data_IF_685291524948
#
_entry.id   IF_685291524948
#
_cell.length_a   1.000
_cell.length_b   1.000
_cell.length_c   1.000
_cell.angle_alpha   90.00
_cell.angle_beta   90.00
_cell.angle_gamma   90.00
#
_symmetry.space_group_name_H-M   'P 1'
#
loop_
_entity.id
_entity.type
_entity.pdbx_description
1 polymer ?
#
# COMPACT_ATOMS: atom_id res chain seq x y z
N UNK A 1 -11.73 -5.69 16.85
CA UNK A 1 -11.12 -6.89 15.47
C UNK A 1 -10.49 -6.14 14.16
N UNK A 2 -11.24 -5.26 13.70
CA UNK A 2 -10.35 -4.66 12.27
C UNK A 2 -8.90 -4.35 12.67
N UNK A 3 -8.55 -4.02 13.65
CA UNK A 3 -7.37 -3.64 13.73
C UNK A 3 -6.03 -4.41 13.70
N UNK A 4 -6.68 -5.93 14.20
CA UNK A 4 -5.52 -7.05 13.92
C UNK A 4 -5.17 -7.41 12.62
N UNK A 5 -6.19 -7.33 11.98
CA UNK A 5 -6.40 -7.83 10.20
C UNK A 5 -5.65 -6.65 9.93
N UNK A 6 -5.71 -5.47 9.45
CA UNK A 6 -5.09 -4.59 9.44
C UNK A 6 -3.40 -4.45 9.62
N UNK A 7 -2.95 -4.72 10.55
CA UNK A 7 -1.72 -4.81 11.28
C UNK A 7 -0.75 -5.98 10.47
N UNK A 8 -1.73 -6.87 10.75
CA UNK A 8 -1.19 -8.13 9.81
C UNK A 8 -0.91 -8.33 8.32
N UNK A 9 -2.02 -7.38 7.56
CA UNK A 9 -1.76 -7.02 5.97
C UNK A 9 -0.72 -6.37 5.98
N UNK A 10 -0.10 -5.30 6.65
CA UNK A 10 0.54 -3.86 6.66
C UNK A 10 2.05 -4.87 7.08
N UNK A 11 1.88 -5.79 7.76
CA UNK A 11 3.14 -6.86 8.15
C UNK A 11 3.80 -7.51 7.22
N UNK A 12 2.78 -8.17 6.50
CA UNK A 12 2.97 -9.11 5.82
C UNK A 12 3.13 -8.62 4.18
N UNK A 13 2.74 -7.58 3.63
CA UNK A 13 2.94 -6.26 2.71
C UNK A 13 4.61 -6.20 3.27
N UNK A 14 5.17 -6.07 4.14
CA UNK A 14 6.41 -5.06 4.23
C UNK A 14 7.41 -6.62 4.01
N UNK A 15 7.00 -7.70 4.65
CA UNK A 15 8.11 -8.81 4.90
C UNK A 15 7.95 -9.18 3.50
N UNK A 16 6.99 -9.36 2.13
CA UNK A 16 7.04 -9.25 0.70
C UNK A 16 8.21 -8.06 0.37
N UNK A 17 8.01 -7.03 0.40
CA UNK A 17 8.49 -5.36 -0.45
C UNK A 17 9.75 -5.17 -0.15
N UNK A 18 9.74 -5.48 1.62
CA UNK A 18 10.79 -4.99 2.77
C UNK A 18 9.98 -3.90 3.24
N UNK A 19 10.04 -3.30 4.58
CA UNK A 19 9.35 -2.39 5.31
C UNK A 19 9.50 -1.08 4.87
N UNK A 20 10.89 -0.74 4.61
CA UNK A 20 11.41 0.64 4.00
C UNK A 20 10.53 0.79 3.00
N UNK A 21 9.99 0.05 1.88
CA UNK A 21 8.67 -0.03 1.15
C UNK A 21 7.50 0.08 1.34
N UNK A 22 7.30 0.40 2.46
CA UNK A 22 5.57 0.29 2.88
C UNK A 22 5.78 1.50 3.71
N UNK A 23 4.76 3.00 3.31
CA UNK A 23 4.66 3.77 3.98
C UNK A 23 2.95 3.87 4.69
N UNK A 24 3.46 3.66 6.14
CA UNK A 24 1.71 3.57 6.52
C UNK A 24 1.46 5.31 7.52
N UNK A 25 2.32 5.88 7.72
CA UNK A 25 2.20 7.20 8.45
C UNK A 25 1.00 8.25 7.60
N UNK A 26 0.38 8.81 8.30
CA UNK A 26 -0.25 9.96 7.16
C UNK A 26 0.53 10.44 6.23
N UNK A 27 0.91 11.94 6.75
CA UNK A 27 2.52 12.29 6.02
C UNK A 27 3.40 11.87 5.02
N UNK A 28 3.48 10.80 5.23
CA UNK A 28 4.48 9.77 3.89
C UNK A 28 3.37 9.52 2.78
N UNK A 29 2.11 9.08 3.20
CA UNK A 29 1.06 8.94 2.30
C UNK A 29 0.26 10.09 1.67
N UNK A 30 0.22 11.01 2.42
CA UNK A 30 0.00 12.40 1.94
C UNK A 30 -0.08 12.79 0.20
N UNK A 31 0.94 11.83 -0.25
CA UNK A 31 1.92 12.32 -1.29
C UNK A 31 1.23 11.34 -2.86
N UNK A 32 0.86 10.21 -2.64
CA UNK A 32 0.39 9.29 -2.68
C UNK A 32 -1.39 8.94 -2.85
N UNK A 33 -1.99 9.87 -1.28
CA UNK A 33 -3.26 10.04 -1.44
C UNK A 33 -3.85 11.44 -1.92
N UNK A 34 -3.03 12.53 -2.06
CA UNK A 34 -3.87 13.41 -2.81
C UNK A 34 -3.36 13.99 -4.17
N UNK A 35 -4.21 14.51 -5.08
CA UNK A 35 -3.50 14.24 -6.43
C UNK A 35 -3.15 15.77 -6.65
N UNK A 36 -2.53 16.22 -7.57
CA UNK A 36 -2.32 17.83 -7.73
C UNK A 36 -3.03 18.40 -7.94
N UNK A 37 -3.98 18.26 -8.48
CA UNK A 37 -5.16 19.21 -9.03
C UNK A 37 -6.67 19.27 -8.39
N UNK A 38 -6.98 17.46 -8.40
CA UNK A 38 -8.18 17.34 -7.37
C UNK A 38 -7.90 15.93 -7.27
N UNK A 39 -8.59 15.55 -6.29
CA UNK A 39 -8.91 13.99 -5.48
C UNK A 39 -8.11 14.06 -4.43
N UNK A 40 -8.92 13.77 -3.03
CA UNK A 40 -8.31 13.01 -2.31
C UNK A 40 -8.82 11.97 -1.61
N UNK A 41 -8.12 10.74 -1.27
CA UNK A 41 -8.58 9.56 -0.74
C UNK A 41 -7.84 8.81 0.41
N UNK A 42 -8.18 8.24 1.45
CA UNK A 42 -7.63 7.19 2.15
C UNK A 42 -7.09 6.40 1.93
N UNK A 43 -5.92 5.65 2.28
CA UNK A 43 -5.22 4.69 1.91
C UNK A 43 -4.74 4.19 2.92
N UNK A 44 -4.96 2.56 3.44
CA UNK A 44 -4.47 2.09 4.64
C UNK A 44 -2.76 2.03 4.43
N UNK A 45 -2.38 1.82 3.47
CA UNK A 45 -0.85 1.67 3.32
C UNK A 45 -0.54 2.00 1.82
N UNK A 46 0.81 2.58 1.78
CA UNK A 46 1.21 2.86 0.38
C UNK A 46 2.86 1.59 -0.25
N UNK A 47 2.50 0.99 -0.92
CA UNK A 47 3.70 0.43 -1.26
C UNK A 47 4.31 0.77 -2.64
N UNK A 48 5.79 0.58 -2.38
CA UNK A 48 6.90 0.99 -3.61
C UNK A 48 7.74 -0.16 -3.92
N UNK A 49 7.19 -1.24 -4.70
CA UNK A 49 8.23 -1.72 -5.53
C UNK A 49 9.20 -1.25 -5.94
N UNK A 50 10.25 -2.22 -6.32
CA UNK A 50 11.20 -2.15 -6.85
C UNK A 50 12.16 -2.47 -7.94
N UNK A 51 11.14 -3.78 -8.32
CA UNK A 51 10.95 -4.75 -9.32
C UNK A 51 9.74 -4.97 -9.58
N UNK A 52 9.35 -4.95 -10.77
CA UNK A 52 8.61 -6.07 -11.49
C UNK A 52 7.53 -6.94 -11.12
N UNK A 53 8.32 -8.02 -10.58
CA UNK A 53 8.28 -9.33 -9.69
C UNK A 53 7.58 -8.71 -8.26
N UNK A 54 7.90 -7.65 -7.27
CA UNK A 54 7.11 -7.25 -6.67
C UNK A 54 5.67 -7.03 -6.70
N UNK A 55 5.36 -5.83 -7.61
CA UNK A 55 4.18 -5.40 -8.87
C UNK A 55 3.16 -6.06 -8.82
N UNK A 56 4.21 -7.52 -9.53
CA UNK A 56 2.79 -8.98 -9.33
C UNK A 56 2.19 -9.51 -8.18
N UNK A 57 3.24 -9.85 -7.54
CA UNK A 57 3.17 -10.38 -5.79
C UNK A 57 2.28 -9.41 -5.63
N UNK A 58 2.19 -7.74 -5.64
CA UNK A 58 1.10 -7.61 -4.79
C UNK A 58 0.25 -7.20 -5.22
N UNK A 59 -0.35 -7.76 -6.14
CA UNK A 59 -1.15 -7.43 -7.32
C UNK A 59 -2.29 -8.95 -6.75
N UNK A 60 -1.24 -9.82 -6.40
CA UNK A 60 -1.79 -11.10 -5.91
C UNK A 60 -2.30 -11.24 -4.49
N UNK A 61 -1.34 -10.48 -3.85
CA UNK A 61 -1.94 -10.11 -2.57
C UNK A 61 -2.77 -9.37 -2.14
N UNK A 62 -2.81 -8.02 -2.87
CA UNK A 62 -4.30 -7.49 -2.53
C UNK A 62 -5.29 -7.93 -2.69
N UNK A 63 -6.02 -9.15 -3.78
CA UNK A 63 -6.97 -9.65 -4.33
C UNK A 63 -7.28 -11.05 -3.45
N UNK A 64 -6.09 -11.55 -2.68
CA UNK A 64 -6.22 -12.33 -1.82
C UNK A 64 -7.05 -12.06 -0.56
N UNK A 65 -6.91 -10.66 -0.43
CA UNK A 65 -7.26 -10.22 1.39
C UNK A 65 -8.53 -8.90 0.86
N UNK A 66 -9.18 -9.18 -0.69
CA UNK A 66 -10.39 -8.49 -0.71
C UNK A 66 -9.93 -6.87 -0.41
N UNK A 67 -8.41 -6.48 -0.69
CA UNK A 67 -8.31 -5.20 -0.71
C UNK A 67 -8.24 -4.62 -2.37
N UNK A 68 -8.40 -3.46 -2.69
CA UNK A 68 -7.97 -2.37 -3.47
C UNK A 68 -7.12 -2.30 -3.81
N UNK A 69 -6.00 -2.39 -4.69
CA UNK A 69 -4.62 -1.78 -5.09
C UNK A 69 -4.71 -0.50 -6.39
N UNK A 70 -4.74 0.46 -5.81
CA UNK A 70 -4.82 1.46 -6.77
C UNK A 70 -3.24 2.25 -6.97
N UNK A 71 -3.16 2.26 -8.31
CA UNK A 71 -1.47 2.82 -8.84
C UNK A 71 -1.90 4.23 -9.04
N UNK A 72 -0.72 4.50 -7.83
CA UNK A 72 -0.02 6.06 -8.03
C UNK A 72 1.16 6.69 -8.61
N UNK A 73 1.48 7.10 -9.36
CA UNK A 73 2.05 7.66 -9.51
C UNK A 73 2.94 9.04 -9.71
N UNK A 74 3.27 8.80 -8.82
CA UNK A 74 4.51 10.54 -8.34
C UNK A 74 5.80 9.55 -8.41
#
# INVERSE_FOLDING_TARGET
>A
MNNLIKDQFIRDLGDLIGKKNVLTTEWSKLPYSKGWRYGEGKALAVAKPETLFEIWKIIEFCGGFGYYCNYASR
#
